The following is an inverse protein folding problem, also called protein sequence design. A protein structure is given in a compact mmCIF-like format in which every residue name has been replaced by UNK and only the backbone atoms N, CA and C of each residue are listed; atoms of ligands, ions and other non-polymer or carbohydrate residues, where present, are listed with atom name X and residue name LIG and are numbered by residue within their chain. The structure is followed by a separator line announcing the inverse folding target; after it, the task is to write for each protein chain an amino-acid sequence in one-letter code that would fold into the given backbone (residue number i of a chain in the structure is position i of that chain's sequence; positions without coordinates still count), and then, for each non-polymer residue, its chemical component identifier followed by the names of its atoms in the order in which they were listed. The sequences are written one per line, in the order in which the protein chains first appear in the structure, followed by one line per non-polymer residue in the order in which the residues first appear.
data_IF_510148849478
#
_entry.id   IF_510148849478
#
_cell.length_a   1.000
_cell.length_b   1.000
_cell.length_c   1.000
_cell.angle_alpha   90.00
_cell.angle_beta   90.00
_cell.angle_gamma   90.00
#
_symmetry.space_group_name_H-M   'P 1'
#
loop_
_entity.id
_entity.type
_entity.pdbx_description
1 polymer ?
#
# COMPACT_ATOMS: atom_id res chain seq x y z
N UNK A 1 10.35 -24.15 17.34
CA UNK A 1 10.54 -22.86 18.11
C UNK A 1 11.14 -22.20 17.01
N UNK A 2 10.13 -20.85 16.17
CA UNK A 2 11.67 -20.33 15.06
C UNK A 2 12.32 -19.49 16.18
N UNK A 3 13.66 -19.40 15.72
CA UNK A 3 15.00 -18.81 16.03
C UNK A 3 14.28 -16.98 16.12
N UNK A 4 14.06 -16.60 17.33
CA UNK A 4 14.46 -15.37 17.67
C UNK A 4 14.79 -14.41 16.55
N UNK A 5 14.18 -13.56 15.85
CA UNK A 5 14.74 -12.73 14.60
C UNK A 5 14.43 -10.77 14.87
N UNK A 6 15.66 -10.13 14.50
CA UNK A 6 16.29 -9.36 15.05
C UNK A 6 15.12 -8.15 14.72
N UNK A 7 14.94 -8.01 13.69
CA UNK A 7 13.61 -7.64 13.12
C UNK A 7 12.17 -7.30 13.17
N UNK A 8 11.73 -8.55 13.94
CA UNK A 8 10.55 -9.43 14.23
C UNK A 8 10.38 -8.03 15.76
N UNK A 9 11.79 -7.72 16.42
CA UNK A 9 11.75 -6.85 17.60
C UNK A 9 11.75 -5.58 17.15
N UNK A 10 12.64 -5.02 16.28
CA UNK A 10 13.38 -3.55 15.82
C UNK A 10 11.61 -3.32 14.73
N UNK A 11 10.61 -3.10 15.15
CA UNK A 11 9.82 -2.85 14.26
C UNK A 11 9.12 -1.28 13.98
N UNK A 12 9.91 -0.72 14.29
CA UNK A 12 10.37 1.20 14.00
C UNK A 12 10.95 1.64 12.74
N UNK A 13 10.42 2.46 11.83
CA UNK A 13 11.02 2.69 11.07
C UNK A 13 12.80 3.15 11.33
N UNK A 14 12.63 3.64 12.13
CA UNK A 14 14.57 3.50 12.55
C UNK A 14 15.18 2.65 12.55
N UNK A 15 15.04 1.07 12.40
CA UNK A 15 15.78 0.12 12.50
C UNK A 15 16.11 -0.51 11.06
N UNK A 16 14.60 0.22 9.87
CA UNK A 16 14.63 -0.38 8.74
C UNK A 16 15.80 0.61 7.98
N UNK A 17 15.78 1.98 8.85
CA UNK A 17 16.52 3.13 8.30
C UNK A 17 18.36 2.85 8.50
N UNK A 18 18.38 2.45 9.64
CA UNK A 18 19.49 1.34 10.24
C UNK A 18 20.18 0.80 9.33
N UNK A 19 19.05 -0.37 8.84
CA UNK A 19 19.64 -1.73 7.89
C UNK A 19 19.81 -1.24 6.32
N UNK A 20 18.97 0.08 6.12
CA UNK A 20 19.27 0.17 4.62
C UNK A 20 20.53 1.12 4.71
N UNK A 21 21.26 1.79 5.72
CA UNK A 21 22.21 2.51 6.26
C UNK A 21 23.73 1.90 5.99
N UNK A 22 23.77 0.58 7.12
CA UNK A 22 24.38 -0.42 7.10
C UNK A 22 24.67 -0.94 6.00
N UNK A 23 23.90 -1.17 5.29
CA UNK A 23 23.77 -1.73 3.88
C UNK A 23 24.79 -1.38 2.45
N UNK A 24 24.11 -0.13 2.51
CA UNK A 24 24.75 0.65 1.39
C UNK A 24 26.37 0.89 2.14
N UNK A 25 26.84 1.21 3.38
CA UNK A 25 27.78 1.34 3.80
C UNK A 25 29.26 0.25 2.98
N UNK A 26 28.34 -0.93 3.35
CA UNK A 26 29.30 -2.37 2.95
C UNK A 26 29.21 -2.24 1.05
N UNK A 27 28.61 -0.94 0.11
CA UNK A 27 29.20 -1.04 -0.80
C UNK A 27 30.22 -0.13 -1.15
N UNK A 28 31.17 0.53 -0.10
CA UNK A 28 32.38 0.96 -0.04
C UNK A 28 33.62 -0.03 -0.52
N UNK A 29 34.71 0.00 -1.64
CA UNK A 29 35.36 -1.02 -1.48
C UNK A 29 36.56 -0.80 -1.11
N UNK A 30 36.35 -0.25 0.44
CA UNK A 30 37.17 -0.57 1.69
C UNK A 30 37.12 -1.75 2.05
N UNK A 31 35.57 -2.37 2.25
CA UNK A 31 34.62 -3.34 2.75
C UNK A 31 35.26 -4.46 1.81
N UNK A 32 35.33 -4.30 0.36
CA UNK A 32 35.36 -5.66 -0.42
C UNK A 32 36.03 -7.15 0.13
N UNK A 33 37.54 -6.50 0.76
CA UNK A 33 38.38 -7.63 1.70
C UNK A 33 38.26 -8.13 3.33
N UNK A 34 36.69 -7.68 3.06
CA UNK A 34 36.39 -7.95 4.76
C UNK A 34 35.00 -8.58 4.52
N UNK A 35 34.25 -8.59 3.83
CA UNK A 35 33.15 -9.37 2.99
C UNK A 35 32.83 -8.98 1.77
N UNK A 36 33.08 -10.01 0.79
CA UNK A 36 32.99 -9.75 -0.32
C UNK A 36 31.63 -9.96 -0.73
N UNK A 37 31.11 -11.02 -0.16
CA UNK A 37 29.64 -11.40 -0.63
C UNK A 37 28.68 -9.99 -0.24
N UNK A 38 28.89 -9.28 0.65
CA UNK A 38 28.06 -7.88 1.49
C UNK A 38 28.41 -7.29 0.52
N UNK A 39 29.70 -7.12 0.03
CA UNK A 39 29.93 -6.09 -0.44
C UNK A 39 29.30 -5.49 -2.08
N UNK A 40 29.46 -7.25 -2.58
CA UNK A 40 28.71 -7.13 -3.98
C UNK A 40 27.54 -7.26 -3.96
N UNK A 41 26.84 -7.72 -2.75
CA UNK A 41 24.45 -7.97 -2.30
C UNK A 41 24.46 -5.92 -2.46
N UNK A 42 25.72 -5.15 -1.72
CA UNK A 42 25.33 -3.49 -1.33
C UNK A 42 25.89 -2.86 -2.88
N UNK A 43 26.82 -3.28 -3.45
CA UNK A 43 26.99 -2.73 -4.82
C UNK A 43 25.61 -3.08 -5.61
N UNK A 44 24.92 -3.81 -6.00
CA UNK A 44 23.72 -4.34 -6.68
C UNK A 44 22.63 -3.82 -5.93
N UNK A 45 22.72 -3.78 -4.75
CA UNK A 45 21.22 -3.27 -3.99
C UNK A 45 21.38 -1.45 -4.42
N UNK A 46 22.79 -0.59 -4.32
CA UNK A 46 23.31 1.02 -4.60
C UNK A 46 22.58 1.07 -6.58
N UNK A 47 23.19 0.05 -7.51
CA UNK A 47 22.57 0.03 -8.37
C UNK A 47 21.03 -0.28 -8.90
N UNK A 48 20.36 -1.01 -8.13
CA UNK A 48 19.11 -0.98 -8.37
C UNK A 48 18.30 0.11 -8.02
N UNK A 49 18.66 0.94 -7.02
CA UNK A 49 18.13 2.25 -5.82
C UNK A 49 18.24 3.33 -7.44
N UNK A 50 19.47 3.44 -8.05
CA UNK A 50 19.97 4.34 -8.70
C UNK A 50 19.28 3.93 -10.08
N UNK A 51 18.88 3.40 -10.18
CA UNK A 51 18.82 2.75 -11.78
C UNK A 51 19.70 2.62 -12.92
N UNK A 52 20.82 1.78 -12.09
CA UNK A 52 22.08 1.63 -12.77
C UNK A 52 22.13 0.44 -13.60
N UNK A 53 22.56 0.17 -14.33
CA UNK A 53 23.10 -1.08 -14.67
C UNK A 53 24.32 -1.85 -14.15
N UNK A 54 24.43 -2.82 -14.98
CA UNK A 54 25.92 -3.63 -14.06
C UNK A 54 27.30 -3.34 -14.56
N UNK A 55 27.38 -2.80 -15.24
CA UNK A 55 28.44 -1.75 -15.77
C UNK A 55 28.69 -0.49 -15.15
N UNK A 56 27.95 0.24 -14.23
CA UNK A 56 28.49 0.94 -13.36
C UNK A 56 29.28 0.93 -12.16
N UNK A 57 30.17 1.19 -12.08
CA UNK A 57 31.47 0.84 -11.07
C UNK A 57 31.07 1.46 -10.02
N UNK A 58 31.43 1.23 -8.89
CA UNK A 58 31.33 1.30 -7.49
C UNK A 58 32.67 1.83 -6.82
N UNK A 59 33.29 3.00 -6.92
CA UNK A 59 34.59 3.29 -6.17
C UNK A 59 34.78 3.82 -5.06
N UNK A 60 33.11 4.38 -4.44
CA UNK A 60 33.39 5.36 -3.19
C UNK A 60 31.96 5.23 -3.05
N UNK A 61 32.07 4.82 -1.63
CA UNK A 61 30.54 4.98 -0.92
C UNK A 61 30.97 5.63 0.51
N UNK A 62 29.96 6.58 0.83
CA UNK A 62 29.70 7.34 1.86
C UNK A 62 27.77 7.17 2.00
N UNK A 63 27.65 6.63 3.25
CA UNK A 63 26.24 6.54 3.55
C UNK A 63 25.57 6.85 5.01
N UNK A 64 24.73 7.34 4.81
CA UNK A 64 24.30 7.61 6.64
C UNK A 64 22.39 7.56 6.83
N UNK A 65 22.24 8.30 7.71
CA UNK A 65 20.87 8.29 8.38
C UNK A 65 20.83 9.94 8.22
N UNK A 66 19.35 10.49 8.49
CA UNK A 66 19.20 11.45 9.20
C UNK A 66 19.65 12.95 8.65
N UNK A 67 19.99 13.48 6.98
CA UNK A 67 20.35 14.45 6.33
C UNK A 67 19.36 15.31 6.52
N UNK A 68 19.46 16.26 7.40
CA UNK A 68 17.94 17.12 7.36
C UNK A 68 16.83 16.51 7.16
N UNK A 69 16.46 15.24 8.14
CA UNK A 69 15.12 14.57 8.04
C UNK A 69 15.55 13.75 6.90
N UNK A 70 16.06 13.50 6.40
CA UNK A 70 15.67 12.27 4.93
C UNK A 70 16.52 11.23 5.82
N UNK A 71 15.42 10.44 5.79
CA UNK A 71 15.83 8.88 6.57
C UNK A 71 17.16 8.62 5.70
N UNK A 72 17.49 7.91 4.92
CA UNK A 72 18.82 7.34 4.47
C UNK A 72 19.22 8.40 3.70
N UNK A 73 20.51 8.47 3.28
CA UNK A 73 21.44 9.06 1.88
C UNK A 73 22.33 8.30 1.50
N UNK A 74 23.06 8.41 0.49
CA UNK A 74 24.42 7.77 0.38
C UNK A 74 24.99 8.55 -0.96
N UNK A 75 26.27 9.27 -1.30
CA UNK A 75 27.32 9.70 -2.31
C UNK A 75 27.64 8.37 -2.48
N UNK A 76 27.62 8.41 -4.37
CA UNK A 76 28.63 7.21 -4.54
C UNK A 76 29.33 7.95 -5.77
N UNK A 77 30.94 7.51 -5.74
CA UNK A 77 31.74 8.21 -6.66
C UNK A 77 31.72 9.59 -7.10
N UNK A 78 31.69 10.29 -5.46
CA UNK A 78 31.37 11.83 -5.74
C UNK A 78 29.96 12.50 -6.92
N UNK A 79 29.72 11.82 -7.74
CA UNK A 79 28.73 11.78 -8.60
C UNK A 79 27.59 11.58 -8.23
N UNK A 80 26.66 10.59 -8.13
CA UNK A 80 25.41 10.39 -7.53
C UNK A 80 25.08 10.96 -6.10
N UNK A 81 23.86 10.92 -5.61
CA UNK A 81 23.52 11.33 -4.72
C UNK A 81 22.07 10.65 -4.65
N UNK A 82 21.79 9.57 -3.63
CA UNK A 82 21.02 8.97 -3.01
C UNK A 82 20.11 9.27 -2.01
N UNK A 83 18.79 10.06 -2.17
CA UNK A 83 17.67 10.38 -1.55
C UNK A 83 16.45 9.40 -1.26
N UNK A 84 16.43 8.67 0.08
CA UNK A 84 15.67 7.64 0.91
C UNK A 84 14.86 8.11 1.79
N UNK A 85 13.89 8.00 1.34
CA UNK A 85 12.27 8.16 2.70
C UNK A 85 12.50 6.86 2.71
N UNK A 86 12.43 6.53 3.95
CA UNK A 86 11.24 5.06 4.29
C UNK A 86 10.21 5.09 5.29
N UNK A 87 9.37 4.49 4.44
CA UNK A 87 7.60 4.73 5.54
C UNK A 87 7.34 3.08 5.53
N UNK A 88 6.82 2.82 6.82
CA UNK A 88 6.37 1.84 7.88
C UNK A 88 4.61 2.37 7.96
N UNK A 89 4.26 1.39 7.54
CA UNK A 89 2.75 1.70 7.72
C UNK A 89 1.71 2.64 7.28
N UNK A 90 2.57 3.57 7.08
CA UNK A 90 2.28 5.48 6.91
C UNK A 90 2.71 5.75 5.82
N UNK A 91 1.68 6.88 5.19
CA UNK A 91 2.36 7.38 3.74
C UNK A 91 2.57 8.97 4.30
N UNK A 92 3.45 9.25 3.06
CA UNK A 92 4.10 10.52 3.00
C UNK A 92 3.33 11.82 3.57
N UNK A 93 3.30 12.86 3.83
CA UNK A 93 2.65 13.86 4.26
C UNK A 93 3.15 15.62 4.16
N UNK A 94 2.45 16.66 4.05
CA UNK A 94 3.23 18.10 3.38
C UNK A 94 4.31 18.26 2.68
N UNK A 95 3.96 17.98 1.61
CA UNK A 95 5.00 18.23 0.23
C UNK A 95 6.34 17.90 0.90
N UNK A 96 6.84 16.59 1.74
CA UNK A 96 8.09 16.37 2.25
C UNK A 96 8.93 15.95 1.42
N UNK A 97 8.50 15.30 0.33
CA UNK A 97 9.27 14.50 -0.78
C UNK A 97 10.01 15.41 -1.60
N UNK A 98 9.20 16.67 -2.03
CA UNK A 98 9.67 17.28 -2.78
C UNK A 98 10.40 18.64 -2.02
N UNK A 99 10.47 18.94 -1.03
CA UNK A 99 11.23 19.45 0.00
C UNK A 99 12.71 18.52 -0.03
N UNK A 100 12.73 17.41 0.38
CA UNK A 100 14.20 16.39 0.27
C UNK A 100 14.80 16.66 -0.91
N UNK A 101 13.85 16.58 -1.87
CA UNK A 101 14.23 16.31 -3.34
C UNK A 101 15.22 17.91 -3.42
N UNK A 102 14.68 18.68 -3.30
CA UNK A 102 14.97 20.51 -3.67
C UNK A 102 16.01 21.16 -2.58
N UNK A 103 16.16 20.40 -1.29
CA UNK A 103 16.98 20.54 -0.39
C UNK A 103 18.20 19.25 -0.99
N UNK A 104 18.62 18.17 -1.63
CA UNK A 104 19.33 17.66 -1.77
C UNK A 104 20.12 18.11 -3.15
N UNK A 105 19.31 18.78 -3.98
CA UNK A 105 19.30 19.14 -5.07
C UNK A 105 20.52 20.65 -5.35
N UNK A 106 19.96 21.29 -4.35
CA UNK A 106 20.60 22.07 -3.70
C UNK A 106 22.39 22.25 -2.95
N UNK A 107 22.20 21.17 -1.94
CA UNK A 107 23.46 21.03 -0.97
C UNK A 107 24.41 20.16 -2.10
N UNK A 108 24.04 19.51 -3.41
CA UNK A 108 24.70 18.23 -4.23
C UNK A 108 24.04 18.82 -5.50
N UNK A 109 25.00 20.04 -6.06
CA UNK A 109 24.23 20.55 -7.44
C UNK A 109 25.13 19.98 -8.78
N UNK A 110 26.09 18.96 -8.18
CA UNK A 110 27.06 18.58 -8.95
C UNK A 110 26.63 17.45 -9.05
N UNK A 111 26.30 16.77 -8.63
CA UNK A 111 25.60 15.23 -8.58
C UNK A 111 24.22 14.93 -9.59
N UNK A 112 24.60 13.68 -9.90
CA UNK A 112 22.75 12.97 -9.89
C UNK A 112 22.48 12.68 -8.70
N UNK A 113 20.69 13.19 -9.03
CA UNK A 113 20.04 12.96 -7.87
C UNK A 113 19.20 11.95 -8.45
N UNK A 114 18.86 10.43 -7.35
CA UNK A 114 18.29 9.30 -7.51
C UNK A 114 17.03 9.28 -6.17
N UNK A 115 16.09 9.73 -6.30
CA UNK A 115 15.09 9.77 -5.19
C UNK A 115 14.10 8.46 -5.23
N UNK A 116 14.82 7.66 -4.12
CA UNK A 116 13.71 6.69 -3.58
C UNK A 116 12.85 6.51 -2.42
N UNK A 117 11.46 5.92 -2.34
CA UNK A 117 10.69 5.97 -2.10
C UNK A 117 10.77 4.31 -1.32
N UNK A 118 11.02 3.73 -0.18
CA UNK A 118 11.44 2.49 0.06
C UNK A 118 9.80 2.25 0.80
N UNK A 119 9.60 1.26 0.25
CA UNK A 119 8.12 0.57 1.29
C UNK A 119 7.86 -0.38 0.88
N UNK A 120 8.06 -1.33 2.43
CA UNK A 120 7.60 -2.36 2.38
C UNK A 120 6.32 -2.92 2.45
N UNK A 121 5.16 -2.51 3.07
CA UNK A 121 3.72 -2.26 3.71
C UNK A 121 2.97 -2.20 2.16
N UNK A 122 1.84 -2.78 2.02
CA UNK A 122 0.91 -2.28 1.11
C UNK A 122 0.64 -0.60 0.81
N UNK A 123 1.21 0.19 0.24
CA UNK A 123 0.02 1.34 -0.04
C UNK A 123 -0.80 1.09 -1.35
N UNK A 124 -2.23 1.70 -1.13
CA UNK A 124 -3.02 2.32 -1.86
C UNK A 124 -2.87 3.46 -3.07
N UNK A 125 -2.24 4.44 -2.59
CA UNK A 125 -2.25 5.35 -3.85
C UNK A 125 -0.79 6.32 -3.15
N UNK A 126 0.37 5.78 -4.57
CA UNK A 126 1.76 6.04 -4.93
C UNK A 126 1.36 7.14 -5.21
N UNK A 127 0.43 8.19 -5.69
CA UNK A 127 0.10 9.50 -6.67
C UNK A 127 1.50 10.24 -6.55
N UNK A 128 1.61 10.73 -5.29
CA UNK A 128 2.06 11.91 -4.21
C UNK A 128 3.60 11.39 -4.82
N UNK A 129 3.95 10.38 -4.28
CA UNK A 129 5.51 9.90 -4.52
C UNK A 129 5.90 10.19 -5.90
N UNK A 130 5.03 9.87 -6.95
CA UNK A 130 5.41 9.76 -8.58
C UNK A 130 5.39 11.18 -8.95
N UNK A 131 4.28 11.94 -8.28
CA UNK A 131 4.52 13.74 -8.71
C UNK A 131 5.75 14.09 -7.74
N UNK A 132 5.85 13.44 -7.22
CA UNK A 132 7.48 13.85 -6.13
C UNK A 132 8.66 14.13 -6.88
N UNK A 133 8.94 12.97 -8.10
CA UNK A 133 9.71 12.03 -8.90
C UNK A 133 11.08 11.50 -8.35
N UNK A 134 9.71 10.36 -7.22
CA UNK A 134 10.60 9.33 -6.78
C UNK A 134 10.22 8.08 -7.55
N UNK A 135 11.30 7.42 -7.53
CA UNK A 135 11.27 6.28 -8.17
C UNK A 135 10.82 5.23 -6.55
N UNK A 136 10.33 3.90 -6.29
CA UNK A 136 9.29 3.23 -5.57
C UNK A 136 10.52 1.95 -5.71
N UNK A 137 11.18 1.67 -4.46
CA UNK A 137 11.79 0.80 -4.17
C UNK A 137 10.82 -0.58 -3.27
N UNK A 138 10.12 -1.09 -3.90
CA UNK A 138 9.32 -1.69 -2.97
C UNK A 138 9.79 -3.68 -1.63
N UNK A 139 8.92 -4.14 -1.16
CA UNK A 139 8.95 -5.29 -0.62
C UNK A 139 9.88 -6.48 -1.70
N UNK A 140 9.32 -6.70 -2.87
CA UNK A 140 9.31 -7.84 -3.75
C UNK A 140 11.03 -7.49 -4.42
N UNK A 141 11.24 -6.28 -4.73
CA UNK A 141 12.31 -6.12 -5.39
C UNK A 141 13.48 -6.13 -4.42
N UNK A 142 13.67 -5.77 -2.92
CA UNK A 142 14.32 -6.28 -1.48
C UNK A 142 14.35 -7.20 -1.36
N UNK A 143 13.48 -8.40 -1.40
CA UNK A 143 13.60 -9.97 -1.18
C UNK A 143 14.09 -10.83 -2.11
N UNK A 144 13.57 -10.12 -3.50
CA UNK A 144 14.55 -10.52 -5.07
C UNK A 144 16.44 -10.15 -4.92
N UNK A 145 16.65 -9.08 -4.16
CA UNK A 145 18.24 -9.02 -4.03
C UNK A 145 18.71 -10.05 -3.02
N UNK A 146 18.21 -9.97 -2.03
CA UNK A 146 18.40 -10.43 -0.53
C UNK A 146 18.74 -12.27 -0.74
N UNK A 147 16.95 -12.90 -1.58
CA UNK A 147 17.58 -14.07 -2.19
C UNK A 147 18.59 -14.40 -2.94
N UNK A 148 19.38 -13.45 -4.21
CA UNK A 148 20.00 -13.84 -4.91
C UNK A 148 21.06 -13.95 -4.03
N UNK A 149 21.62 -13.10 -2.97
CA UNK A 149 22.56 -12.84 -2.65
C UNK A 149 22.82 -14.53 -1.27
N UNK A 150 21.68 -14.92 -0.93
CA UNK A 150 21.81 -16.10 0.19
C UNK A 150 21.72 -17.29 -0.78
N UNK A 151 21.19 -17.19 -2.12
CA UNK A 151 21.41 -18.77 -2.98
C UNK A 151 22.73 -18.77 -3.74
N UNK A 152 24.04 -17.22 -3.92
CA UNK A 152 25.10 -17.12 -4.64
C UNK A 152 26.36 -17.28 -3.31
N UNK A 153 25.57 -17.56 -1.84
CA UNK A 153 26.47 -16.86 -0.68
C UNK A 153 26.67 -18.59 -0.12
N UNK A 154 27.66 -19.07 -0.01
CA UNK A 154 28.14 -20.55 1.13
C UNK A 154 27.68 -20.08 2.40
N UNK A 155 26.57 -20.99 2.73
CA UNK A 155 26.18 -20.92 4.11
C UNK A 155 26.85 -20.38 5.26
N UNK A 156 28.17 -20.76 4.99
CA UNK A 156 28.75 -20.58 6.56
C UNK A 156 29.90 -19.07 6.31
N UNK A 157 29.19 -18.66 5.38
CA UNK A 157 29.69 -16.84 4.92
C UNK A 157 28.57 -16.37 4.84
N UNK A 158 27.12 -16.57 4.83
CA UNK A 158 26.24 -15.45 5.17
C UNK A 158 26.06 -14.83 6.43
N UNK A 159 25.84 -13.41 6.19
CA UNK A 159 25.68 -12.55 7.26
C UNK A 159 24.17 -12.91 7.71
N UNK A 160 24.13 -12.66 9.47
CA UNK A 160 22.82 -13.34 10.16
C UNK A 160 22.12 -12.28 10.15
N UNK A 161 22.70 -10.70 9.68
CA UNK A 161 21.83 -9.64 9.68
C UNK A 161 21.01 -10.02 8.48
N UNK A 162 21.78 -10.29 7.40
CA UNK A 162 20.53 -10.29 5.83
C UNK A 162 19.53 -11.24 6.06
N UNK A 163 19.93 -12.55 6.89
CA UNK A 163 18.96 -13.20 6.66
C UNK A 163 18.02 -13.33 8.17
N UNK A 164 18.00 -12.78 8.94
CA UNK A 164 16.83 -12.08 10.12
C UNK A 164 16.15 -11.15 8.97
N UNK A 165 16.90 -10.65 8.39
CA UNK A 165 16.09 -9.41 7.30
C UNK A 165 15.39 -9.77 6.42
N UNK A 166 15.90 -10.99 5.47
CA UNK A 166 14.85 -11.68 4.81
C UNK A 166 14.00 -12.45 4.79
N UNK A 167 14.27 -13.01 6.30
CA UNK A 167 13.19 -13.62 7.00
C UNK A 167 12.05 -12.80 6.86
N UNK A 168 12.04 -12.11 8.26
CA UNK A 168 11.37 -10.93 8.32
C UNK A 168 10.82 -10.35 7.00
N UNK A 169 11.08 -9.66 6.21
CA UNK A 169 10.52 -9.49 4.74
C UNK A 169 9.66 -10.54 4.25
N UNK A 170 10.03 -11.88 4.34
CA UNK A 170 9.26 -13.16 3.53
C UNK A 170 8.06 -13.41 4.28
N UNK A 171 8.27 -13.45 5.68
CA UNK A 171 6.92 -13.62 6.37
C UNK A 171 5.78 -12.62 6.37
N UNK A 172 6.45 -11.14 6.39
CA UNK A 172 5.63 -10.15 5.81
C UNK A 172 4.90 -10.59 4.71
N UNK A 173 5.55 -10.46 3.47
CA UNK A 173 5.05 -10.68 2.26
C UNK A 173 4.08 -12.52 2.37
N UNK A 174 4.23 -13.45 2.68
CA UNK A 174 3.58 -14.06 3.17
C UNK A 174 2.08 -13.70 3.87
N UNK A 175 2.12 -12.80 4.92
CA UNK A 175 1.15 -12.38 5.67
C UNK A 175 0.53 -11.87 4.60
N UNK A 176 0.39 -10.80 3.68
CA UNK A 176 -0.20 -10.11 2.98
C UNK A 176 -0.64 -10.68 1.90
N UNK A 177 -0.57 -11.89 1.43
CA UNK A 177 -0.44 -13.06 0.33
C UNK A 177 -1.15 -14.32 0.96
N UNK A 178 -1.65 -14.18 2.48
CA UNK A 178 -2.01 -15.15 2.80
C UNK A 178 -3.75 -15.06 2.87
N UNK A 179 -4.32 -14.20 2.12
CA UNK A 179 -5.88 -14.16 1.40
C UNK A 179 -6.12 -15.34 0.31
N UNK A 180 -5.13 -15.70 -0.10
CA UNK A 180 -5.19 -16.52 -1.39
C UNK A 180 -5.03 -17.74 -0.96
N UNK A 181 -4.39 -18.29 0.42
CA UNK A 181 -3.98 -19.39 0.76
C UNK A 181 -4.83 -20.23 2.35
N UNK A 182 -5.61 -18.55 2.78
CA UNK A 182 -6.40 -19.42 3.87
C UNK A 182 -7.90 -18.74 3.76
N UNK A 183 -8.76 -19.48 4.32
CA UNK A 183 -10.10 -19.75 4.28
C UNK A 183 -10.34 -17.98 4.81
N UNK A 184 -12.22 -17.31 4.52
CA UNK A 184 -12.12 -16.16 4.72
C UNK A 184 -12.23 -15.44 6.04
N UNK A 185 -12.40 -16.51 7.24
CA UNK A 185 -12.31 -16.49 8.59
C UNK A 185 -11.10 -16.33 9.57
N UNK A 186 -9.84 -16.81 8.85
CA UNK A 186 -8.55 -16.59 8.80
C UNK A 186 -7.53 -15.26 8.66
N UNK A 187 -8.57 -14.49 7.99
CA UNK A 187 -7.72 -13.12 7.43
C UNK A 187 -7.70 -12.50 7.82
N UNK A 188 -6.24 -12.11 8.45
CA UNK A 188 -5.82 -11.06 9.04
C UNK A 188 -5.66 -10.32 8.47
N UNK A 189 -4.90 -8.65 9.54
CA UNK A 189 -4.94 -7.23 8.93
C UNK A 189 -4.01 -7.48 7.71
N UNK A 190 -3.00 -7.72 7.45
CA UNK A 190 -2.27 -8.11 6.42
C UNK A 190 -2.73 -8.62 4.95
N UNK A 191 -3.78 -9.45 5.33
CA UNK A 191 -4.46 -10.78 4.77
C UNK A 191 -5.60 -9.30 3.57
N UNK A 192 -6.59 -8.72 4.70
CA UNK A 192 -7.07 -7.89 4.15
C UNK A 192 -6.11 -6.60 2.84
N UNK A 193 -5.13 -6.35 3.49
CA UNK A 193 -4.55 -5.19 2.78
C UNK A 193 -3.79 -5.89 1.25
N UNK A 194 -3.71 -7.04 1.20
CA UNK A 194 -2.82 -7.79 0.26
C UNK A 194 -4.27 -7.85 -1.16
N UNK A 195 -5.59 -8.29 -0.23
CA UNK A 195 -6.93 -8.45 -0.99
C UNK A 195 -7.42 -7.01 -1.24
N UNK A 196 -7.45 -5.91 -0.57
CA UNK A 196 -7.35 -4.94 -1.83
C UNK A 196 -6.47 -4.55 -2.24
N UNK A 197 -5.20 -4.31 -2.37
CA UNK A 197 -4.47 -4.24 -2.81
C UNK A 197 -4.85 -5.18 -4.73
N UNK A 198 -4.96 -6.42 -4.59
CA UNK A 198 -5.42 -6.70 -5.68
C UNK A 198 -6.74 -6.19 -6.69
N UNK A 199 -8.00 -6.25 -5.40
CA UNK A 199 -9.39 -5.27 -6.16
C UNK A 199 -9.16 -4.46 -6.78
N UNK A 200 -8.26 -3.57 -6.27
CA UNK A 200 -7.59 -2.24 -6.57
C UNK A 200 -6.94 -2.27 -8.15
N UNK A 201 -6.14 -3.25 -8.53
CA UNK A 201 -5.80 -3.40 -9.31
C UNK A 201 -6.45 -4.31 -10.61
N UNK A 202 -7.17 -4.85 -10.07
CA UNK A 202 -8.41 -5.70 -11.18
C UNK A 202 -9.78 -5.05 -11.13
N UNK A 203 -9.89 -3.65 -10.61
CA UNK A 203 -10.69 -2.73 -10.79
C UNK A 203 -10.49 -2.03 -11.60
N UNK A 204 -9.54 -1.80 -11.54
CA UNK A 204 -8.63 -0.78 -11.89
C UNK A 204 -8.91 1.07 -11.85
N UNK A 205 -9.28 1.39 -10.30
CA UNK A 205 -9.69 1.97 -9.46
C UNK A 205 -10.41 2.35 -8.14
N UNK A 206 -10.12 3.39 -7.58
CA UNK A 206 -10.37 2.93 -5.64
C UNK A 206 -9.59 3.16 -5.07
N UNK A 207 -9.52 3.26 -3.67
CA UNK A 207 -8.67 3.51 -2.31
C UNK A 207 -9.54 2.63 -1.53
N UNK A 208 -8.05 2.41 -0.75
CA UNK A 208 -8.16 1.41 0.73
C UNK A 208 -7.28 2.11 1.55
N UNK A 209 -7.73 1.52 2.82
CA UNK A 209 -6.98 2.22 4.07
C UNK A 209 -7.70 2.20 5.08
N UNK A 210 -7.16 2.65 6.07
CA UNK A 210 -7.24 1.94 7.73
C UNK A 210 -9.02 3.45 8.37
N UNK A 211 -10.29 3.14 8.48
CA UNK A 211 -10.98 4.21 9.02
C UNK A 211 -11.19 3.73 10.24
N UNK A 212 -10.94 4.76 10.83
CA UNK A 212 -11.51 4.98 12.48
C UNK A 212 -12.67 4.81 12.73
N UNK A 213 -12.81 4.07 14.24
CA UNK A 213 -14.06 3.62 14.80
C UNK A 213 -14.07 4.08 16.04
N UNK A 214 -14.79 3.81 17.09
CA UNK A 214 -14.82 4.07 18.83
C UNK A 214 -14.50 2.78 18.98
N UNK A 215 -14.85 1.75 17.85
CA UNK A 215 -14.79 0.18 18.47
C UNK A 215 -13.06 -0.48 17.53
N UNK A 216 -12.30 0.50 16.96
CA UNK A 216 -11.16 -0.26 16.61
C UNK A 216 -10.85 -0.24 15.33
N UNK A 217 -12.17 0.56 14.88
CA UNK A 217 -11.83 0.78 13.40
C UNK A 217 -11.87 -0.13 12.21
N UNK A 218 -11.54 -0.03 10.73
CA UNK A 218 -11.87 -1.23 10.32
C UNK A 218 -10.53 -0.77 8.79
N UNK A 219 -10.44 -1.95 7.90
CA UNK A 219 -10.07 -1.86 6.59
C UNK A 219 -11.11 -1.54 5.88
N UNK A 220 -11.07 -0.26 5.12
CA UNK A 220 -12.14 -0.01 3.99
C UNK A 220 -11.53 -0.27 2.54
N UNK A 221 -12.35 0.08 1.78
CA UNK A 221 -12.04 0.29 0.38
C UNK A 221 -12.77 0.94 -0.62
N UNK A 222 -13.11 1.92 -0.47
CA UNK A 222 -14.20 2.93 -1.69
C UNK A 222 -13.80 3.21 -2.82
N UNK A 223 -14.75 2.87 -3.77
CA UNK A 223 -14.53 2.98 -5.07
C UNK A 223 -15.97 3.14 -5.88
N UNK A 224 -16.01 3.71 -7.46
CA UNK A 224 -17.38 3.76 -8.30
C UNK A 224 -18.28 4.79 -7.88
N UNK A 225 -17.72 6.19 -7.78
CA UNK A 225 -18.12 7.27 -7.06
C UNK A 225 -19.28 7.80 -8.11
N UNK A 226 -20.60 7.91 -7.98
CA UNK A 226 -21.49 8.72 -8.49
C UNK A 226 -22.11 10.16 -7.98
N UNK A 227 -22.31 11.03 -8.80
CA UNK A 227 -22.95 12.40 -8.42
C UNK A 227 -24.38 12.31 -8.32
N UNK A 228 -25.13 12.95 -7.59
CA UNK A 228 -26.41 13.43 -8.10
C UNK A 228 -26.74 14.93 -7.64
N UNK A 229 -26.85 15.30 -8.66
CA UNK A 229 -27.31 17.06 -8.48
C UNK A 229 -28.97 17.15 -8.71
N UNK A 230 -29.49 17.75 -7.37
CA UNK A 230 -30.79 18.01 -7.16
C UNK A 230 -31.28 19.29 -7.05
N UNK A 231 -32.19 19.78 -7.47
CA UNK A 231 -32.67 21.35 -7.01
C UNK A 231 -32.90 21.66 -5.15
N UNK A 232 -33.10 20.28 -4.82
CA UNK A 232 -33.37 20.81 -3.14
C UNK A 232 -32.67 19.98 -2.48
N UNK A 233 -31.20 19.29 -3.30
CA UNK A 233 -29.94 18.51 -2.24
C UNK A 233 -29.57 17.81 -3.33
N UNK A 234 -27.94 17.88 -2.89
CA UNK A 234 -27.08 16.91 -3.84
C UNK A 234 -25.94 16.29 -2.84
N UNK A 235 -25.63 15.23 -3.35
CA UNK A 235 -25.00 13.98 -2.85
C UNK A 235 -24.22 13.26 -3.69
N UNK A 236 -22.92 12.75 -2.97
CA UNK A 236 -22.54 11.54 -3.82
C UNK A 236 -22.39 10.49 -3.52
N UNK A 237 -22.95 9.04 -3.99
CA UNK A 237 -22.81 7.99 -3.96
C UNK A 237 -22.14 7.14 -4.18
N UNK A 238 -21.59 6.10 -3.41
CA UNK A 238 -20.10 5.22 -4.47
C UNK A 238 -20.73 4.06 -3.54
N UNK A 239 -19.36 2.95 -3.64
CA UNK A 239 -19.28 1.39 -2.82
C UNK A 239 -18.33 1.38 -2.02
N UNK A 240 -18.31 1.13 -1.32
CA UNK A 240 -17.62 1.06 -0.04
C UNK A 240 -17.43 -1.07 0.70
N UNK A 241 -16.41 -1.38 0.74
CA UNK A 241 -16.25 -2.66 1.52
C UNK A 241 -15.77 -2.48 2.29
N UNK A 242 -16.79 -2.60 3.95
CA UNK A 242 -16.00 -2.71 5.52
C UNK A 242 -15.87 -4.08 5.87
N UNK A 243 -14.58 -4.29 5.51
CA UNK A 243 -13.96 -5.66 5.64
C UNK A 243 -15.16 -6.65 4.93
N UNK A 244 -15.21 -7.36 5.56
CA UNK A 244 -16.42 -8.67 5.10
C UNK A 244 -17.86 -8.23 4.43
N UNK A 245 -18.37 -7.11 4.65
CA UNK A 245 -19.47 -6.15 4.17
C UNK A 245 -19.20 -5.28 3.02
N UNK A 246 -20.24 -4.96 2.46
CA UNK A 246 -20.54 -4.65 0.91
C UNK A 246 -21.51 -3.21 1.16
N UNK A 247 -21.06 -2.23 1.44
CA UNK A 247 -21.99 -0.99 1.74
C UNK A 247 -21.93 0.12 0.26
N UNK A 248 -23.58 0.22 0.36
CA UNK A 248 -23.56 1.36 -0.70
C UNK A 248 -23.97 2.43 0.23
N UNK A 249 -22.77 3.55 0.28
CA UNK A 249 -22.58 4.70 0.75
C UNK A 249 -23.12 5.76 0.20
N UNK A 250 -23.69 6.37 1.14
CA UNK A 250 -23.63 8.58 0.51
C UNK A 250 -22.72 9.31 1.69
N UNK A 251 -22.41 10.13 0.53
CA UNK A 251 -22.08 11.74 1.39
C UNK A 251 -23.07 12.87 0.51
N UNK A 252 -23.87 13.22 1.79
CA UNK A 252 -24.54 14.20 1.62
C UNK A 252 -23.87 15.77 1.53
N UNK A 253 -24.45 17.02 1.03
CA UNK A 253 -23.74 18.14 0.67
C UNK A 253 -24.63 18.92 1.78
N UNK A 254 -25.62 18.66 2.26
CA UNK A 254 -26.86 19.24 3.11
C UNK A 254 -25.50 19.51 4.70
N UNK A 255 -25.85 20.05 5.28
CA UNK A 255 -25.46 20.60 6.85
C UNK A 255 -26.33 20.35 7.41
N UNK A 256 -27.63 20.75 7.62
CA UNK A 256 -29.00 20.04 8.94
C UNK A 256 -29.18 18.33 8.50
N UNK A 257 -29.76 18.20 9.62
CA UNK A 257 -30.61 16.95 9.74
C UNK A 257 -31.63 15.87 8.82
N UNK A 258 -32.21 17.24 8.28
CA UNK A 258 -33.47 17.29 7.89
C UNK A 258 -33.36 16.92 6.08
N UNK A 259 -32.02 17.62 5.58
CA UNK A 259 -31.99 17.68 3.93
C UNK A 259 -31.49 16.37 4.27
N UNK A 260 -30.48 16.06 5.22
CA UNK A 260 -29.71 14.32 5.10
C UNK A 260 -31.05 13.42 5.03
N UNK A 261 -31.81 13.33 5.60
CA UNK A 261 -32.93 12.26 6.04
C UNK A 261 -33.54 12.23 4.65
N UNK A 262 -33.75 13.57 3.67
CA UNK A 262 -34.42 13.62 2.58
C UNK A 262 -33.68 12.95 1.42
N UNK A 263 -32.44 13.48 1.42
CA UNK A 263 -31.60 13.07 0.40
C UNK A 263 -31.23 11.29 0.86
N UNK A 264 -31.16 10.63 1.78
CA UNK A 264 -30.68 9.68 2.20
C UNK A 264 -32.25 8.69 1.49
N UNK A 265 -33.28 8.93 2.37
CA UNK A 265 -34.58 8.53 1.79
C UNK A 265 -34.85 8.51 0.16
N UNK A 266 -34.74 9.30 -0.41
CA UNK A 266 -34.37 9.31 -1.86
C UNK A 266 -34.19 8.14 -1.99
N UNK A 267 -32.43 8.37 -1.97
CA UNK A 267 -31.11 7.40 -2.40
C UNK A 267 -31.56 5.75 -2.30
N UNK A 268 -32.53 5.70 -1.44
CA UNK A 268 -33.09 4.56 -0.94
C UNK A 268 -33.55 3.89 -1.66
N UNK A 269 -34.90 4.90 -2.41
CA UNK A 269 -36.16 4.64 -2.69
C UNK A 269 -35.39 4.09 -4.04
N UNK A 270 -34.51 5.14 -4.86
CA UNK A 270 -34.47 4.59 -6.12
C UNK A 270 -33.15 3.64 -6.35
N UNK A 271 -32.28 3.03 -5.37
CA UNK A 271 -31.52 1.90 -5.30
C UNK A 271 -32.16 0.91 -4.83
N UNK A 272 -33.65 0.54 -4.38
CA UNK A 272 -34.20 -0.32 -3.64
C UNK A 272 -35.20 -0.85 -5.35
N UNK A 273 -35.25 0.22 -6.05
CA UNK A 273 -35.97 0.09 -7.13
C UNK A 273 -34.60 -0.76 -7.99
N UNK A 274 -33.97 -0.48 -8.51
CA UNK A 274 -32.98 -0.71 -9.02
C UNK A 274 -32.86 -2.01 -9.09
N UNK A 275 -32.42 -2.46 -7.58
CA UNK A 275 -32.36 -3.66 -7.30
C UNK A 275 -33.37 -4.80 -7.29
N UNK A 276 -34.57 -4.38 -7.49
CA UNK A 276 -35.67 -4.99 -7.69
C UNK A 276 -35.36 -5.73 -8.88
N UNK A 277 -34.69 -5.28 -10.20
CA UNK A 277 -35.00 -5.56 -11.30
C UNK A 277 -33.54 -6.47 -11.43
N UNK A 278 -33.00 -6.78 -10.62
CA UNK A 278 -32.07 -7.82 -10.73
C UNK A 278 -32.37 -8.95 -9.26
N UNK A 279 -31.17 -9.58 -9.68
CA UNK A 279 -30.69 -11.18 -8.27
C UNK A 279 -30.07 -10.47 -6.69
N UNK A 280 -29.94 -9.28 -7.38
CA UNK A 280 -29.28 -8.74 -5.90
C UNK A 280 -30.05 -8.49 -5.16
N UNK A 281 -29.71 -8.71 -4.04
CA UNK A 281 -30.26 -8.69 -1.97
C UNK A 281 -29.54 -7.59 -1.64
N UNK A 282 -30.34 -6.64 -1.40
CA UNK A 282 -30.06 -5.39 0.06
C UNK A 282 -31.21 -5.32 1.02
N UNK A 283 -30.60 -5.03 2.23
CA UNK A 283 -31.29 -4.26 3.03
C UNK A 283 -30.54 -2.75 3.77
N UNK A 284 -31.83 -1.78 4.12
CA UNK A 284 -31.18 -0.71 4.91
C UNK A 284 -29.98 -1.18 6.08
N UNK A 285 -29.54 -0.28 5.98
CA UNK A 285 -28.43 0.12 6.87
C UNK A 285 -27.89 1.63 6.64
N UNK A 286 -26.44 1.57 8.02
CA UNK A 286 -26.36 2.76 8.47
C UNK A 286 -26.90 3.94 9.37
N UNK A 287 -26.61 4.60 10.37
CA UNK A 287 -27.06 6.06 10.96
C UNK A 287 -26.83 6.84 10.54
N UNK A 288 -27.88 7.76 10.41
CA UNK A 288 -27.45 9.42 9.64
C UNK A 288 -26.51 10.52 10.34
N UNK A 289 -26.21 10.75 8.98
CA UNK A 289 -24.28 11.30 9.43
C UNK A 289 -23.82 12.10 7.61
N UNK A 290 -22.97 12.86 7.97
CA UNK A 290 -22.97 13.46 6.66
C UNK A 290 -22.66 12.54 5.23
N UNK A 291 -21.74 11.69 6.11
CA UNK A 291 -20.92 10.17 5.63
C UNK A 291 -22.27 9.40 5.93
N UNK A 292 -22.79 8.28 5.23
CA UNK A 292 -23.50 7.18 5.96
C UNK A 292 -23.55 5.85 4.80
N UNK A 293 -24.04 4.87 5.73
CA UNK A 293 -24.37 3.55 4.96
C UNK A 293 -25.58 3.78 4.83
N UNK A 294 -26.38 3.21 3.59
CA UNK A 294 -27.45 3.68 2.82
C UNK A 294 -28.15 2.17 2.81
N UNK A 295 -27.61 1.30 2.10
CA UNK A 295 -27.76 -0.07 2.13
C UNK A 295 -26.54 -0.91 2.23
N UNK A 296 -26.78 -2.34 2.39
CA UNK A 296 -25.74 -3.31 2.38
C UNK A 296 -26.29 -4.40 2.16
N UNK A 297 -25.28 -5.31 1.04
CA UNK A 297 -25.48 -6.18 0.86
C UNK A 297 -25.85 -7.62 1.71
N UNK A 298 -26.60 -8.15 1.27
CA UNK A 298 -27.28 -9.17 2.39
C UNK A 298 -26.62 -10.55 1.64
N UNK A 299 -26.05 -10.66 0.78
CA UNK A 299 -25.30 -12.02 0.34
C UNK A 299 -23.86 -11.51 0.42
N UNK A 300 -23.02 -12.53 1.25
CA UNK A 300 -21.70 -12.15 1.16
C UNK A 300 -20.95 -11.62 -0.40
N UNK A 301 -20.15 -10.61 -0.32
CA UNK A 301 -19.68 -10.60 -1.71
C UNK A 301 -18.14 -10.80 -2.16
N UNK A 302 -17.46 -12.04 -1.12
CA UNK A 302 -16.35 -12.69 -1.54
C UNK A 302 -17.19 -14.18 -1.75
N UNK A 303 -16.77 -14.48 -3.23
CA UNK A 303 -16.92 -16.05 -3.84
C UNK A 303 -16.07 -16.72 -3.10
N UNK A 304 -16.66 -18.15 -2.67
CA UNK A 304 -15.57 -18.88 -2.26
C UNK A 304 -15.60 -20.61 -3.09
N UNK A 305 -14.40 -21.00 -3.55
CA UNK A 305 -14.59 -22.29 -4.02
C UNK A 305 -15.05 -23.54 -3.43
N UNK A 306 -15.00 -24.85 -3.94
CA UNK A 306 -15.47 -26.07 -3.04
C UNK A 306 -14.35 -26.15 -1.87
N UNK A 307 -12.81 -25.64 -1.97
CA UNK A 307 -12.17 -25.76 -0.86
C UNK A 307 -11.66 -24.51 -0.18
N UNK A 308 -12.95 -24.07 -0.03
CA UNK A 308 -13.33 -22.75 0.94
C UNK A 308 -12.02 -21.61 0.67
N UNK A 309 -11.63 -21.35 -0.70
CA UNK A 309 -10.67 -20.29 -0.64
C UNK A 309 -11.39 -19.68 -1.58
N UNK A 310 -10.38 -17.92 -1.86
CA UNK A 310 -11.58 -17.17 -1.88
C UNK A 310 -11.44 -17.34 -3.70
N UNK A 311 -12.52 -17.67 -4.71
CA UNK A 311 -12.78 -17.47 -6.08
C UNK A 311 -12.59 -15.67 -6.41
N UNK A 312 -11.53 -15.51 -6.26
CA UNK A 312 -10.85 -14.04 -6.75
C UNK A 312 -11.41 -13.80 -8.05
N UNK A 313 -11.50 -14.68 -9.25
CA UNK A 313 -12.20 -14.25 -10.64
C UNK A 313 -14.18 -13.89 -10.61
N UNK A 314 -14.57 -14.64 -9.50
CA UNK A 314 -16.15 -14.53 -9.52
C UNK A 314 -16.29 -13.50 -8.46
N UNK A 315 -15.69 -13.19 -7.80
CA UNK A 315 -15.81 -12.02 -6.33
C UNK A 315 -15.35 -10.64 -7.04
N UNK A 316 -14.58 -10.46 -8.45
CA UNK A 316 -14.37 -9.68 -8.44
C UNK A 316 -15.56 -9.07 -9.85
N UNK A 317 -15.98 -9.99 -10.64
CA UNK A 317 -17.33 -10.33 -11.53
C UNK A 317 -18.36 -9.90 -10.64
N UNK A 318 -18.40 -10.34 -8.98
CA UNK A 318 -19.75 -9.83 -8.52
C UNK A 318 -19.66 -8.41 -7.92
N UNK A 319 -18.01 -8.01 -7.65
CA UNK A 319 -18.27 -6.34 -7.55
C UNK A 319 -18.14 -5.81 -8.72
N UNK A 320 -17.92 -5.95 -10.08
CA UNK A 320 -18.34 -5.26 -10.99
C UNK A 320 -19.99 -4.74 -10.78
N UNK A 321 -20.94 -6.96 -10.98
CA UNK A 321 -22.20 -6.50 -11.20
C UNK A 321 -23.06 -5.30 -9.90
N UNK A 322 -22.30 -4.93 -8.51
CA UNK A 322 -22.36 -3.49 -7.74
C UNK A 322 -22.03 -2.51 -8.77
N UNK A 323 -20.91 -2.12 -9.54
CA UNK A 323 -20.94 -1.22 -9.93
C UNK A 323 -22.10 -1.16 -11.00
N UNK A 324 -22.36 -1.92 -12.10
CA UNK A 324 -23.82 -1.83 -12.56
C UNK A 324 -25.24 -1.63 -11.93
N UNK A 325 -25.29 -2.25 -10.98
CA UNK A 325 -26.53 -1.92 -10.19
C UNK A 325 -26.27 0.09 -9.86
N UNK A 326 -25.35 -0.10 -9.24
CA UNK A 326 -25.34 1.60 -8.81
C UNK A 326 -25.21 2.63 -10.23
N UNK A 327 -24.57 1.98 -11.21
CA UNK A 327 -24.96 2.64 -12.58
C UNK A 327 -26.19 2.56 -13.24
N UNK A 328 -27.05 1.73 -12.67
CA UNK A 328 -28.33 1.34 -12.97
C UNK A 328 -29.47 2.35 -12.43
N UNK A 329 -28.98 2.92 -11.10
CA UNK A 329 -29.97 3.81 -9.80
C UNK A 329 -30.02 4.79 -11.51
N UNK A 330 -31.28 5.38 -11.45
CA UNK A 330 -31.76 6.60 -11.60
C UNK A 330 -32.29 7.42 -10.64
N UNK A 331 -31.91 8.18 -10.50
CA UNK A 331 -32.23 9.51 -9.88
C UNK A 331 -33.53 10.04 -10.54
N UNK A 332 -34.37 10.09 -10.65
CA UNK A 332 -35.84 10.67 -11.10
C UNK A 332 -36.28 11.13 -10.09
N UNK A 333 -36.93 12.05 -10.14
CA UNK A 333 -37.55 13.20 -8.28
C UNK A 333 -38.92 11.47 -7.93
#
# INVERSE_FOLDING_TARGET
MNAPNLFSLATKELSQDAFLAWLLQWGDPAHASVDPYLHELAVRFIRRLAGKDEDYQVHSVQAGRQWKNIDVWAFVNDELCLVIEDKKGTKEHSNQLTRYREFAAKEKPKMELSCIYVKFEEQSDLSAVRAANYSVFDRELMIALLDKYLANTPQAKQNNIIRDFFDYLTGLHNAINSYQVLPLDQWGWYAWQGFFSTIQKELGTGRWGYVANPAGGFQGYWWHTRRFEGVDFSFNCYLQLEQDQLIFKQKVDSSDSDGRRVARNFYRKCLKRAASNTDISIEKYGRLGKHMGVARLTDGYRIVKDDGLLDLPATVAKLRGMMSLLDSVEFSP
#
